data_IF_474460051421
#
_entry.id   IF_474460051421
#
_cell.length_a   1.000
_cell.length_b   1.000
_cell.length_c   1.000
_cell.angle_alpha   90.00
_cell.angle_beta   90.00
_cell.angle_gamma   90.00
#
_symmetry.space_group_name_H-M   'P 1'
#
loop_
_entity.id
_entity.type
_entity.pdbx_description
1 polymer ?
#
# COMPACT_ATOMS: atom_id res chain seq x y z
N UNK A 1 30.06 34.69 -27.75
CA UNK A 1 31.10 34.23 -28.40
C UNK A 1 32.62 34.25 -28.07
N UNK A 2 32.54 34.14 -26.47
CA UNK A 2 33.55 34.01 -26.17
C UNK A 2 34.59 32.61 -26.27
N UNK A 3 35.47 32.30 -26.14
CA UNK A 3 36.47 31.14 -26.95
C UNK A 3 37.34 30.66 -26.00
N UNK A 4 37.15 30.38 -24.70
CA UNK A 4 38.56 29.45 -24.00
C UNK A 4 38.96 28.27 -24.31
N UNK A 5 40.28 28.26 -23.97
CA UNK A 5 41.04 26.84 -24.46
C UNK A 5 41.47 27.04 -23.39
N UNK A 6 41.74 26.27 -22.54
CA UNK A 6 42.24 25.67 -21.30
C UNK A 6 43.64 25.46 -21.21
N UNK A 7 44.25 25.55 -19.89
CA UNK A 7 45.97 25.87 -19.78
C UNK A 7 46.49 24.27 -19.47
N UNK A 8 45.96 24.04 -19.08
CA UNK A 8 46.40 22.25 -18.89
C UNK A 8 46.64 22.19 -17.31
N UNK A 9 46.13 23.59 -16.33
CA UNK A 9 45.48 23.11 -14.81
C UNK A 9 43.92 23.67 -14.81
N UNK A 10 43.56 23.90 -12.83
CA UNK A 10 42.64 23.78 -12.95
C UNK A 10 41.94 25.74 -13.45
N UNK A 11 41.35 25.45 -14.27
CA UNK A 11 40.56 26.50 -15.00
C UNK A 11 39.03 26.75 -14.36
N UNK A 12 39.03 28.76 -14.56
CA UNK A 12 36.98 29.17 -13.68
C UNK A 12 36.62 30.03 -15.10
N UNK A 13 36.15 29.28 -16.06
CA UNK A 13 35.50 30.05 -16.83
C UNK A 13 33.92 30.53 -16.96
N UNK A 14 33.98 31.39 -17.70
CA UNK A 14 32.40 32.10 -17.37
C UNK A 14 32.09 32.78 -19.05
N UNK A 15 31.30 32.10 -20.08
CA UNK A 15 31.01 32.44 -21.28
C UNK A 15 30.33 33.80 -21.26
N UNK A 16 29.58 33.94 -20.87
CA UNK A 16 28.41 34.66 -20.53
C UNK A 16 26.94 34.83 -21.17
N UNK A 17 26.26 35.35 -22.33
CA UNK A 17 25.11 35.95 -22.63
C UNK A 17 24.97 35.05 -24.27
N UNK A 18 25.90 34.47 -24.59
CA UNK A 18 25.85 34.25 -26.34
C UNK A 18 26.33 33.04 -26.28
N UNK A 19 26.39 32.39 -27.48
CA UNK A 19 27.02 31.24 -27.83
C UNK A 19 28.34 31.23 -27.69
N UNK A 20 28.84 30.70 -26.78
CA UNK A 20 29.93 30.31 -26.88
C UNK A 20 30.77 28.63 -26.37
N UNK A 21 31.88 28.46 -26.67
CA UNK A 21 32.68 27.27 -26.72
C UNK A 21 34.00 27.30 -25.25
N UNK A 22 34.21 26.37 -24.82
CA UNK A 22 34.55 26.30 -23.15
C UNK A 22 35.58 25.00 -23.67
N UNK A 23 36.36 24.90 -23.80
CA UNK A 23 37.66 23.86 -23.60
C UNK A 23 38.37 23.65 -21.73
N UNK A 24 38.31 22.81 -21.17
CA UNK A 24 39.24 22.98 -20.07
C UNK A 24 40.38 22.30 -19.98
N UNK A 25 40.51 20.84 -20.97
CA UNK A 25 41.67 20.04 -21.40
C UNK A 25 42.09 19.08 -20.67
N UNK A 26 43.24 19.88 -19.14
CA UNK A 26 43.55 18.91 -18.08
C UNK A 26 43.37 19.55 -16.94
N UNK A 27 43.43 19.57 -15.29
CA UNK A 27 43.09 19.87 -14.23
C UNK A 27 41.57 19.56 -13.98
N UNK A 28 41.41 20.34 -12.83
CA UNK A 28 39.84 19.93 -12.51
C UNK A 28 39.41 21.26 -12.69
N UNK A 29 38.82 21.60 -13.89
CA UNK A 29 37.98 22.46 -14.31
C UNK A 29 36.65 23.45 -13.40
N UNK A 30 36.60 24.37 -13.59
CA UNK A 30 34.86 24.89 -13.75
C UNK A 30 34.43 25.60 -14.64
N UNK A 31 33.63 25.26 -15.32
CA UNK A 31 33.19 25.90 -16.75
C UNK A 31 31.56 26.00 -16.64
N UNK A 32 31.68 27.41 -16.63
CA UNK A 32 29.95 27.92 -17.24
C UNK A 32 29.67 28.45 -18.29
N UNK A 33 28.82 28.33 -19.11
CA UNK A 33 28.12 28.74 -20.58
C UNK A 33 27.77 29.77 -20.28
N UNK A 34 26.59 30.13 -19.63
CA UNK A 34 25.71 31.32 -19.15
C UNK A 34 24.43 31.39 -19.81
N UNK A 35 23.96 32.48 -20.60
CA UNK A 35 23.00 32.47 -21.62
C UNK A 35 23.10 31.64 -23.18
N UNK A 36 22.57 31.30 -23.56
CA UNK A 36 23.04 30.97 -25.31
C UNK A 36 23.30 29.45 -25.14
N UNK A 37 23.34 29.03 -26.53
CA UNK A 37 23.71 27.20 -27.05
C UNK A 37 25.23 27.47 -27.19
N UNK A 38 25.37 26.65 -25.72
CA UNK A 38 27.06 26.77 -25.40
C UNK A 38 27.55 25.28 -25.59
N UNK A 39 28.99 25.32 -26.39
CA UNK A 39 29.54 23.86 -26.44
C UNK A 39 30.80 23.99 -25.00
N UNK A 40 30.58 22.96 -23.94
CA UNK A 40 31.60 22.72 -22.77
C UNK A 40 32.02 21.44 -22.91
N UNK A 41 33.37 21.13 -22.95
CA UNK A 41 34.08 20.31 -22.69
C UNK A 41 35.30 20.41 -21.95
N UNK A 42 34.61 19.43 -20.52
CA UNK A 42 35.65 19.02 -19.56
C UNK A 42 36.98 19.09 -19.97
N UNK A 43 37.25 17.93 -20.62
CA UNK A 43 38.57 17.55 -21.05
C UNK A 43 38.98 15.61 -20.20
N UNK A 44 40.53 15.95 -19.42
CA UNK A 44 40.47 15.18 -18.20
C UNK A 44 40.35 15.74 -17.64
N UNK A 45 40.53 14.89 -15.90
CA UNK A 45 40.07 15.15 -14.72
C UNK A 45 38.99 15.18 -14.74
N UNK A 46 38.58 16.03 -12.92
CA UNK A 46 37.35 16.16 -12.74
C UNK A 46 36.94 17.62 -12.43
N UNK A 47 35.78 17.66 -13.36
CA UNK A 47 35.42 19.02 -13.92
C UNK A 47 33.95 19.39 -12.99
N UNK A 48 33.46 20.63 -12.84
CA UNK A 48 32.67 21.21 -12.78
C UNK A 48 31.62 21.73 -14.31
N UNK A 49 30.53 21.48 -15.02
CA UNK A 49 30.11 21.58 -16.22
C UNK A 49 28.56 22.00 -15.64
N UNK A 50 28.46 24.11 -16.56
CA UNK A 50 26.91 24.22 -15.91
C UNK A 50 27.24 24.91 -17.46
N UNK A 51 26.01 24.26 -18.24
CA UNK A 51 25.33 24.85 -19.05
C UNK A 51 24.60 26.26 -19.13
N UNK A 52 23.79 26.10 -18.61
CA UNK A 52 22.76 27.66 -18.24
C UNK A 52 21.57 27.57 -19.05
N UNK A 53 21.40 28.81 -19.83
CA UNK A 53 19.70 29.10 -20.41
C UNK A 53 20.23 28.67 -21.60
N UNK A 54 19.66 27.77 -22.42
CA UNK A 54 20.02 27.34 -23.99
C UNK A 54 19.82 25.95 -24.34
N UNK A 55 20.32 25.74 -25.52
CA UNK A 55 20.61 24.28 -25.93
C UNK A 55 22.11 23.91 -25.70
N UNK A 56 22.43 23.46 -24.89
CA UNK A 56 23.82 23.28 -24.42
C UNK A 56 24.64 21.70 -25.24
N UNK A 57 25.67 21.61 -24.76
CA UNK A 57 26.02 20.54 -25.15
C UNK A 57 27.48 20.45 -23.96
N UNK A 58 27.02 19.82 -23.20
CA UNK A 58 27.97 19.32 -21.81
C UNK A 58 28.95 18.03 -22.23
N UNK A 59 30.16 18.00 -22.55
CA UNK A 59 31.14 16.91 -22.10
C UNK A 59 32.00 16.84 -20.91
N UNK A 60 31.81 15.78 -20.42
CA UNK A 60 32.84 15.73 -19.58
C UNK A 60 33.83 14.59 -19.11
N UNK A 61 33.82 14.64 -19.96
CA UNK A 61 35.56 13.97 -20.98
C UNK A 61 35.39 12.32 -20.21
N UNK A 62 36.97 12.59 -19.09
CA UNK A 62 37.68 11.47 -18.74
C UNK A 62 37.62 12.04 -17.39
N UNK A 63 36.91 11.46 -15.79
CA UNK A 63 37.22 11.70 -15.06
C UNK A 63 35.84 11.67 -13.88
N UNK A 64 35.95 12.33 -13.15
CA UNK A 64 34.50 11.99 -12.36
C UNK A 64 34.09 13.38 -12.36
N UNK A 65 33.09 13.91 -13.14
CA UNK A 65 32.71 14.94 -13.57
C UNK A 65 31.07 15.52 -12.99
N UNK A 66 30.90 16.80 -13.16
CA UNK A 66 29.29 17.12 -12.45
C UNK A 66 28.73 17.83 -13.45
N UNK A 67 27.95 17.78 -14.19
CA UNK A 67 27.27 18.69 -15.24
C UNK A 67 25.84 18.84 -15.10
N UNK A 68 25.47 20.18 -14.93
CA UNK A 68 24.36 21.11 -14.54
C UNK A 68 24.08 21.45 -16.26
N UNK A 69 22.93 21.52 -16.89
CA UNK A 69 22.53 21.32 -17.79
C UNK A 69 21.74 22.84 -18.03
N UNK A 70 21.35 22.91 -17.11
CA UNK A 70 20.40 24.16 -16.91
C UNK A 70 18.99 24.10 -17.83
N UNK A 71 18.80 24.88 -18.13
CA UNK A 71 17.40 25.58 -18.92
C UNK A 71 17.08 25.49 -20.50
N UNK A 72 16.52 24.15 -20.66
CA UNK A 72 16.87 24.11 -22.39
C UNK A 72 16.59 22.74 -22.60
N UNK A 73 16.73 22.47 -24.11
CA UNK A 73 16.94 20.69 -24.63
C UNK A 73 18.58 20.69 -24.70
N UNK A 74 18.91 19.91 -24.14
CA UNK A 74 20.70 19.80 -23.89
C UNK A 74 20.93 18.52 -23.80
N UNK A 75 22.79 18.47 -24.58
CA UNK A 75 23.06 17.26 -24.53
C UNK A 75 24.03 16.96 -23.39
N UNK A 76 24.04 15.70 -22.44
CA UNK A 76 24.87 15.61 -21.40
C UNK A 76 25.44 14.41 -21.61
N UNK A 77 26.80 14.27 -21.85
CA UNK A 77 27.30 13.35 -21.79
C UNK A 77 28.59 13.13 -20.89
N UNK A 78 28.69 12.13 -19.75
CA UNK A 78 29.65 12.34 -18.88
C UNK A 78 31.12 12.09 -19.48
N UNK A 79 30.81 11.35 -20.16
CA UNK A 79 32.09 10.41 -21.09
C UNK A 79 32.51 9.21 -20.13
N UNK A 80 34.26 9.25 -19.54
CA UNK A 80 34.30 7.94 -18.84
C UNK A 80 34.77 8.72 -17.66
N UNK A 81 34.25 7.68 -16.72
CA UNK A 81 34.77 7.39 -15.02
C UNK A 81 33.32 7.40 -14.38
N UNK A 82 32.71 8.30 -13.22
CA UNK A 82 32.10 8.21 -12.55
C UNK A 82 31.19 9.47 -12.46
N UNK A 83 30.48 10.01 -13.00
CA UNK A 83 29.90 11.19 -13.42
C UNK A 83 28.64 11.40 -12.65
N UNK A 84 28.17 12.43 -12.55
CA UNK A 84 26.97 12.97 -11.87
C UNK A 84 26.24 14.03 -12.60
N UNK A 85 24.59 13.86 -13.00
CA UNK A 85 23.90 15.20 -13.38
C UNK A 85 23.09 15.32 -12.22
N UNK A 86 23.12 17.20 -12.23
CA UNK A 86 22.43 17.80 -10.78
C UNK A 86 21.37 18.52 -12.02
N UNK A 87 20.26 18.12 -10.79
CA UNK A 87 18.55 19.10 -11.13
C UNK A 87 18.66 19.53 -10.07
N UNK A 88 19.38 20.24 -9.18
CA UNK A 88 19.22 20.42 -7.98
C UNK A 88 18.87 21.95 -8.01
N UNK A 89 19.09 22.91 -9.30
CA UNK A 89 18.84 23.80 -9.57
C UNK A 89 16.71 23.81 -10.38
N UNK A 90 16.31 22.69 -10.15
CA UNK A 90 15.01 22.29 -11.28
C UNK A 90 13.97 23.26 -10.47
N UNK A 91 12.96 23.54 -10.80
CA UNK A 91 11.90 24.57 -10.39
C UNK A 91 10.63 23.78 -10.18
N UNK A 92 10.27 22.50 -10.52
CA UNK A 92 9.66 21.26 -10.91
C UNK A 92 10.12 20.44 -10.42
N UNK A 93 9.32 19.26 -9.78
CA UNK A 93 9.71 17.89 -9.78
C UNK A 93 9.96 17.28 -11.41
N UNK A 94 10.97 16.09 -11.20
CA UNK A 94 11.81 15.73 -12.19
C UNK A 94 11.54 14.40 -12.10
N UNK A 95 11.65 13.65 -13.75
CA UNK A 95 10.98 12.46 -14.27
C UNK A 95 12.52 12.16 -14.78
N UNK A 96 13.89 11.09 -14.17
CA UNK A 96 14.82 11.44 -14.84
C UNK A 96 15.17 10.16 -15.05
N UNK A 97 15.70 9.41 -15.88
CA UNK A 97 16.12 8.12 -17.04
C UNK A 97 17.65 8.26 -17.30
N UNK A 98 18.63 7.54 -16.04
CA UNK A 98 20.08 7.01 -16.59
C UNK A 98 19.53 5.73 -17.69
N UNK A 99 19.84 5.87 -19.43
CA UNK A 99 20.00 4.88 -20.29
C UNK A 99 21.29 4.61 -20.30
N UNK A 100 22.04 3.14 -20.25
CA UNK A 100 23.10 2.94 -20.90
C UNK A 100 22.72 2.22 -22.18
N UNK A 101 23.27 2.92 -23.81
CA UNK A 101 22.90 2.30 -24.93
C UNK A 101 22.96 3.60 -25.96
N UNK A 102 22.43 3.39 -27.41
CA UNK A 102 22.68 4.17 -28.25
C UNK A 102 21.40 5.22 -28.48
N UNK A 103 20.37 4.89 -27.27
CA UNK A 103 19.25 5.57 -27.31
C UNK A 103 19.00 6.22 -25.71
N UNK A 104 19.25 8.04 -25.78
CA UNK A 104 19.65 8.85 -24.92
C UNK A 104 18.88 8.51 -23.46
N UNK A 105 19.24 8.35 -22.21
CA UNK A 105 18.20 8.54 -21.20
C UNK A 105 17.35 9.80 -21.25
N UNK A 106 16.86 10.10 -20.63
CA UNK A 106 15.51 11.29 -20.55
C UNK A 106 15.88 11.66 -19.31
N UNK A 107 16.01 13.15 -19.30
CA UNK A 107 15.10 14.06 -18.45
C UNK A 107 13.88 14.75 -18.81
N UNK A 108 13.09 14.83 -17.82
CA UNK A 108 11.03 15.48 -18.51
C UNK A 108 10.63 15.77 -17.18
N UNK A 109 10.24 17.38 -16.96
CA UNK A 109 9.17 17.47 -16.20
C UNK A 109 8.19 17.20 -15.84
N UNK A 110 7.98 16.47 -14.52
CA UNK A 110 6.05 15.93 -14.35
C UNK A 110 5.57 17.13 -14.56
N UNK A 111 4.67 17.18 -16.00
CA UNK A 111 3.93 17.47 -16.24
C UNK A 111 3.73 19.16 -16.65
N UNK A 112 3.66 20.18 -17.31
CA UNK A 112 3.31 21.03 -17.81
C UNK A 112 4.50 22.33 -18.19
N UNK A 113 5.15 22.37 -19.53
CA UNK A 113 5.91 23.06 -19.80
C UNK A 113 6.82 23.77 -18.62
N UNK A 114 7.96 23.49 -18.25
CA UNK A 114 8.87 24.15 -17.14
C UNK A 114 10.05 24.26 -18.06
N UNK A 115 10.61 25.08 -17.86
CA UNK A 115 11.50 26.33 -18.53
C UNK A 115 13.06 25.19 -18.87
N UNK A 116 13.01 23.84 -18.21
CA UNK A 116 14.28 22.74 -17.75
C UNK A 116 14.21 21.92 -19.00
N UNK A 117 13.18 21.80 -19.77
CA UNK A 117 13.20 21.44 -21.27
C UNK A 117 13.80 20.10 -21.37
N UNK A 118 14.05 19.23 -22.07
CA UNK A 118 14.27 17.93 -22.11
C UNK A 118 15.42 17.89 -22.53
N UNK A 119 16.19 16.75 -21.56
CA UNK A 119 17.41 16.34 -22.09
C UNK A 119 17.88 14.85 -22.57
N UNK A 120 18.76 14.97 -23.16
CA UNK A 120 19.76 13.65 -23.60
C UNK A 120 20.74 13.48 -22.80
N UNK A 121 20.52 12.50 -22.00
CA UNK A 121 21.36 11.98 -21.17
C UNK A 121 22.59 10.74 -21.92
N UNK A 122 23.65 10.94 -21.16
CA UNK A 122 24.80 9.30 -22.29
C UNK A 122 26.03 9.39 -21.25
N UNK A 123 26.28 7.99 -20.47
CA UNK A 123 27.70 7.94 -20.02
C UNK A 123 27.35 8.46 -18.09
N UNK A 124 26.96 8.71 -17.58
CA UNK A 124 26.10 8.91 -16.53
C UNK A 124 25.90 7.92 -15.26
N UNK A 125 26.59 7.97 -14.42
CA UNK A 125 25.97 6.53 -13.14
C UNK A 125 25.61 7.22 -11.90
N UNK A 126 25.58 8.87 -11.70
CA UNK A 126 24.99 9.12 -10.56
C UNK A 126 24.22 10.32 -10.90
N UNK A 127 22.90 10.84 -10.09
CA UNK A 127 22.41 11.96 -10.64
C UNK A 127 21.52 12.61 -9.08
N UNK A 128 21.51 13.98 -8.95
CA UNK A 128 20.79 14.57 -7.89
C UNK A 128 19.64 15.52 -8.50
N UNK A 129 18.56 14.58 -7.77
CA UNK A 129 17.27 15.59 -7.99
C UNK A 129 16.92 17.04 -7.45
N UNK A 130 15.53 17.73 -7.70
CA UNK A 130 15.56 18.84 -7.25
C UNK A 130 15.13 18.92 -6.04
N UNK A 131 14.36 19.84 -5.25
CA UNK A 131 13.77 20.51 -4.42
C UNK A 131 12.31 20.24 -4.20
N UNK A 132 11.97 19.35 -5.54
CA UNK A 132 10.67 18.67 -5.17
C UNK A 132 10.62 17.30 -5.63
N UNK A 133 9.44 16.74 -5.41
CA UNK A 133 8.94 15.46 -5.82
C UNK A 133 9.82 14.72 -7.15
N UNK A 134 10.72 14.37 -7.19
CA UNK A 134 11.45 13.13 -8.10
C UNK A 134 10.34 11.79 -8.66
N UNK A 135 11.02 11.50 -9.86
CA UNK A 135 11.02 10.01 -10.05
C UNK A 135 12.37 9.94 -10.92
N UNK A 136 13.05 9.04 -10.49
CA UNK A 136 14.75 9.30 -10.87
C UNK A 136 14.60 7.54 -11.33
N UNK A 137 15.71 7.25 -12.05
CA UNK A 137 15.70 5.95 -12.11
C UNK A 137 16.97 6.02 -12.77
N UNK A 138 18.00 5.32 -12.16
CA UNK A 138 19.28 4.99 -12.35
C UNK A 138 19.60 3.96 -13.62
N UNK A 139 20.78 4.09 -14.41
CA UNK A 139 21.01 3.07 -14.89
C UNK A 139 21.14 1.27 -14.62
N UNK A 140 22.21 1.20 -15.45
CA UNK A 140 22.01 -0.81 -14.86
C UNK A 140 23.47 -1.06 -14.39
N UNK A 141 24.15 0.07 -14.05
CA UNK A 141 25.77 -0.20 -12.86
C UNK A 141 24.86 0.68 -11.97
N UNK A 142 26.31 0.34 -11.09
CA UNK A 142 26.16 1.31 -9.92
C UNK A 142 25.67 2.55 -9.67
N UNK A 143 24.60 3.12 -8.96
CA UNK A 143 24.10 4.35 -9.00
C UNK A 143 24.36 5.06 -7.77
N UNK A 144 24.51 6.13 -7.35
CA UNK A 144 24.38 7.13 -6.31
C UNK A 144 23.42 7.63 -6.53
N UNK A 145 21.82 7.64 -6.43
CA UNK A 145 20.67 8.39 -7.02
C UNK A 145 20.19 9.09 -5.36
N UNK A 146 20.90 10.97 -5.72
CA UNK A 146 19.86 11.58 -4.60
C UNK A 146 18.50 12.54 -4.74
N UNK A 147 17.55 11.71 -4.13
CA UNK A 147 16.17 12.91 -4.65
C UNK A 147 15.76 14.62 -3.91
N UNK A 148 16.72 14.65 -3.31
CA UNK A 148 16.60 16.17 -3.36
C UNK A 148 15.91 16.44 -1.68
N UNK A 149 15.20 17.63 -2.08
CA UNK A 149 14.06 17.90 -1.30
C UNK A 149 12.50 17.35 -1.64
N UNK A 150 11.87 17.31 -0.95
CA UNK A 150 10.54 16.43 -1.48
C UNK A 150 10.36 15.08 -1.20
N UNK A 151 9.14 14.39 -1.74
CA UNK A 151 9.15 13.16 -1.17
C UNK A 151 9.04 12.46 -2.54
N UNK A 152 10.91 11.32 -3.17
CA UNK A 152 11.05 11.07 -4.14
C UNK A 152 10.79 9.68 -4.51
N UNK A 153 10.43 9.48 -5.50
CA UNK A 153 10.63 8.03 -5.89
C UNK A 153 11.89 7.63 -6.69
N UNK A 154 12.62 6.76 -6.32
CA UNK A 154 13.78 6.25 -6.49
C UNK A 154 13.82 4.48 -6.95
N UNK A 155 14.24 4.36 -8.11
CA UNK A 155 13.76 3.69 -8.91
C UNK A 155 15.42 2.43 -8.65
N UNK A 156 15.28 1.38 -7.85
CA UNK A 156 16.70 0.62 -8.15
C UNK A 156 16.67 -0.16 -9.55
N UNK A 157 17.87 -0.71 -9.70
CA UNK A 157 18.73 -1.48 -11.09
C UNK A 157 18.76 -2.50 -10.39
N UNK A 158 19.63 -3.29 -11.24
CA UNK A 158 20.90 -4.24 -10.79
C UNK A 158 21.97 -3.77 -10.55
N UNK A 159 22.20 -2.80 -10.68
CA UNK A 159 23.79 -2.45 -9.67
C UNK A 159 23.60 -2.16 -8.06
N UNK A 160 24.81 -1.97 -7.52
CA UNK A 160 24.42 -1.73 -6.35
C UNK A 160 24.19 -0.22 -5.91
N UNK A 161 22.81 -0.10 -5.73
CA UNK A 161 22.55 1.17 -5.68
C UNK A 161 22.65 2.22 -4.45
N UNK A 162 23.06 3.59 -4.11
CA UNK A 162 22.49 4.05 -3.17
C UNK A 162 21.83 4.76 -3.47
N UNK A 163 20.01 4.64 -2.98
CA UNK A 163 19.06 5.44 -2.78
C UNK A 163 18.56 6.60 -1.94
N UNK A 164 19.06 7.96 -1.77
CA UNK A 164 18.72 8.62 -1.15
C UNK A 164 17.62 9.50 -0.96
N UNK A 165 16.32 9.27 -0.55
CA UNK A 165 15.30 10.01 -0.53
C UNK A 165 15.92 11.55 -0.02
N UNK A 166 16.83 12.35 0.81
CA UNK A 166 16.87 13.60 1.10
C UNK A 166 15.98 14.09 1.77
N UNK A 167 16.10 15.14 1.85
CA UNK A 167 14.71 16.22 2.88
C UNK A 167 13.20 15.35 2.46
N UNK A 168 12.13 15.25 3.31
CA UNK A 168 11.23 15.08 3.27
C UNK A 168 10.87 13.44 2.91
N UNK A 169 12.10 12.59 2.98
CA UNK A 169 11.72 10.63 2.76
C UNK A 169 11.85 10.25 0.82
N UNK A 170 11.83 9.65 0.63
CA UNK A 170 11.52 8.78 -0.47
C UNK A 170 11.15 7.29 -0.46
N UNK A 171 10.32 7.01 -1.56
CA UNK A 171 9.94 5.75 -1.91
C UNK A 171 11.17 4.84 -2.40
N UNK A 172 11.27 3.49 -2.22
CA UNK A 172 12.01 2.86 -3.20
C UNK A 172 11.56 1.68 -3.59
N UNK A 173 11.53 1.95 -5.06
CA UNK A 173 10.75 1.07 -6.03
C UNK A 173 11.80 -0.04 -6.96
N UNK A 174 11.13 -0.78 -6.67
CA UNK A 174 11.93 -2.34 -7.13
C UNK A 174 11.21 -2.69 -8.24
N UNK A 175 9.67 -2.38 -8.76
CA UNK A 175 9.02 -2.90 -9.89
C UNK A 175 9.71 -3.14 -11.25
N UNK A 176 10.98 -2.64 -11.55
CA UNK A 176 11.15 -2.75 -12.61
C UNK A 176 12.35 -3.49 -12.74
N UNK A 177 12.43 -4.19 -11.67
CA UNK A 177 13.35 -5.64 -11.47
C UNK A 177 12.70 -6.51 -12.09
N UNK A 178 13.15 -7.50 -13.41
CA UNK A 178 12.60 -8.55 -13.68
C UNK A 178 13.50 -9.58 -13.44
N UNK A 179 12.91 -10.66 -12.60
CA UNK A 179 13.54 -12.01 -12.38
C UNK A 179 14.43 -12.07 -11.33
N UNK A 180 14.67 -11.42 -10.39
CA UNK A 180 14.97 -11.34 -9.07
C UNK A 180 13.84 -10.79 -8.18
N UNK A 181 13.82 -11.16 -6.86
CA UNK A 181 12.96 -10.74 -5.75
C UNK A 181 14.10 -9.97 -5.11
N UNK A 182 13.25 -8.77 -4.61
CA UNK A 182 13.73 -7.96 -3.48
C UNK A 182 13.22 -8.36 -2.04
N UNK A 183 14.80 -8.09 -1.40
CA UNK A 183 14.74 -8.36 0.20
C UNK A 183 15.02 -7.03 0.80
N UNK A 184 14.14 -5.77 1.17
CA UNK A 184 14.13 -4.97 1.88
C UNK A 184 14.43 -4.65 3.19
N UNK A 185 15.35 -4.15 3.88
CA UNK A 185 15.29 -3.31 5.31
C UNK A 185 15.45 -2.02 5.50
N UNK A 186 14.52 -1.04 6.26
CA UNK A 186 14.19 0.19 5.89
C UNK A 186 14.88 0.39 7.41
N UNK A 187 14.66 -0.16 8.29
CA UNK A 187 15.35 -0.26 9.70
C UNK A 187 16.89 0.08 9.36
N UNK A 188 17.62 -1.31 9.23
CA UNK A 188 18.98 -1.65 8.67
C UNK A 188 19.42 -0.41 7.47
N UNK A 189 18.75 0.48 6.42
CA UNK A 189 19.04 1.20 5.17
C UNK A 189 19.52 0.38 4.47
N UNK A 190 19.20 -1.12 4.32
CA UNK A 190 20.03 -2.09 3.20
C UNK A 190 18.71 -2.39 2.55
N UNK A 191 18.55 -2.91 0.64
CA UNK A 191 17.84 -3.84 0.24
C UNK A 191 19.04 -4.75 -0.60
N UNK A 192 18.45 -5.78 -0.98
CA UNK A 192 18.91 -7.32 -1.93
C UNK A 192 18.61 -7.41 -2.56
N UNK A 193 18.87 -7.83 -3.96
CA UNK A 193 18.58 -8.31 -5.36
C UNK A 193 18.69 -9.70 -5.00
N UNK A 194 20.11 -10.07 -4.64
CA UNK A 194 20.47 -11.30 -4.76
C UNK A 194 21.37 -11.84 -3.96
N UNK A 195 21.59 -13.23 -3.28
CA UNK A 195 22.15 -13.34 -1.86
C UNK A 195 23.70 -12.49 -2.01
N UNK A 196 24.38 -11.85 -1.02
CA UNK A 196 25.43 -11.35 -0.60
C UNK A 196 25.66 -9.58 -1.72
N UNK A 197 24.30 -9.31 -2.30
CA UNK A 197 24.87 -8.24 -2.57
C UNK A 197 23.88 -6.75 -2.25
N UNK A 198 24.58 -6.30 -1.74
CA UNK A 198 23.35 -5.07 -0.66
C UNK A 198 23.79 -3.67 -1.35
N UNK A 199 22.98 -3.03 -1.77
CA UNK A 199 22.58 -1.62 -2.12
C UNK A 199 22.03 -0.97 -0.68
N UNK A 200 22.04 0.53 -0.60
CA UNK A 200 22.01 1.48 0.25
C UNK A 200 20.43 2.16 0.44
N UNK A 201 20.16 2.17 1.00
CA UNK A 201 18.80 3.25 1.50
C UNK A 201 19.12 4.23 2.61
N UNK A 202 18.66 5.50 2.24
CA UNK A 202 18.90 6.55 2.60
C UNK A 202 17.76 7.04 2.75
N UNK A 203 17.31 7.97 4.19
CA UNK A 203 16.47 8.34 3.95
C UNK A 203 15.33 7.80 3.58
N UNK A 204 14.76 6.96 3.50
CA UNK A 204 13.65 6.17 2.63
C UNK A 204 12.30 5.81 3.74
N UNK A 205 11.37 6.08 3.42
CA UNK A 205 10.53 6.05 3.86
C UNK A 205 9.64 4.36 3.80
N UNK A 206 9.29 4.31 2.52
CA UNK A 206 8.54 3.51 1.98
C UNK A 206 8.98 2.58 0.37
N UNK A 207 8.37 1.37 0.21
CA UNK A 207 9.09 0.53 -1.12
C UNK A 207 8.09 -0.20 -1.65
N UNK A 208 8.29 -0.53 -3.27
CA UNK A 208 7.18 -1.30 -3.49
C UNK A 208 8.15 -2.34 -4.26
N UNK A 209 7.62 -3.50 -4.56
CA UNK A 209 8.23 -4.78 -4.68
C UNK A 209 8.13 -4.78 -6.13
N UNK A 210 8.93 -6.15 -6.45
CA UNK A 210 9.59 -6.50 -7.55
C UNK A 210 7.95 -7.66 -8.51
N UNK A 211 8.09 -8.43 -9.35
CA UNK A 211 6.76 -9.21 -9.68
C UNK A 211 7.09 -10.24 -9.06
N UNK A 212 8.21 -10.83 -8.35
CA UNK A 212 8.20 -12.17 -7.30
C UNK A 212 8.12 -11.86 -5.73
N UNK A 213 8.52 -13.22 -5.42
CA UNK A 213 8.26 -13.11 -3.36
C UNK A 213 9.30 -12.11 -3.12
N UNK A 214 8.88 -11.01 -2.06
CA UNK A 214 9.73 -9.96 -1.79
C UNK A 214 9.63 -10.44 -0.34
N UNK A 215 10.28 -9.30 0.18
CA UNK A 215 10.45 -9.35 1.97
C UNK A 215 10.89 -8.24 2.54
N UNK A 216 10.13 -7.88 3.34
CA UNK A 216 10.03 -6.19 3.35
C UNK A 216 10.24 -5.65 5.10
N UNK A 217 10.99 -5.39 5.64
CA UNK A 217 11.04 -5.01 6.81
C UNK A 217 11.08 -3.18 6.66
N UNK A 218 9.77 -2.79 7.27
CA UNK A 218 10.00 -1.40 7.93
C UNK A 218 10.81 -1.27 8.50
N UNK A 219 10.43 0.68 9.27
CA UNK A 219 11.19 1.43 10.38
C UNK A 219 10.32 1.30 11.65
N UNK A 220 10.77 2.31 12.31
CA UNK A 220 9.65 3.02 13.41
C UNK A 220 8.98 4.28 13.06
N UNK A 221 9.01 4.57 11.69
CA UNK A 221 8.01 5.83 10.97
C UNK A 221 7.30 5.14 10.43
N UNK A 222 6.09 6.18 10.03
CA UNK A 222 5.26 5.44 9.22
C UNK A 222 5.07 4.86 8.15
N UNK A 223 5.54 3.81 7.29
CA UNK A 223 5.79 3.51 6.60
C UNK A 223 4.71 2.85 5.09
N UNK A 224 4.84 3.04 3.86
CA UNK A 224 3.86 2.47 2.83
C UNK A 224 4.55 1.60 1.77
N UNK A 225 4.10 0.56 2.36
CA UNK A 225 4.71 -0.58 1.62
C UNK A 225 3.72 -1.85 1.06
N UNK A 226 4.48 -1.62 -0.43
CA UNK A 226 3.98 -2.60 -1.55
C UNK A 226 4.14 -3.69 -1.51
N UNK A 227 4.04 -5.01 -1.65
CA UNK A 227 4.88 -6.06 -2.22
C UNK A 227 4.28 -6.10 -4.01
N UNK A 228 3.35 -5.94 -4.18
CA UNK A 228 2.99 -5.68 -5.67
C UNK A 228 2.80 -6.97 -6.45
N UNK A 229 3.77 -7.73 -6.71
CA UNK A 229 3.08 -9.31 -7.40
C UNK A 229 3.66 -10.69 -6.58
N UNK A 230 3.73 -11.30 -6.39
CA UNK A 230 4.13 -12.39 -5.84
C UNK A 230 3.76 -13.00 -4.15
N UNK A 231 4.44 -14.03 -3.94
CA UNK A 231 4.14 -14.30 -2.59
C UNK A 231 4.79 -13.52 -1.54
N UNK A 232 4.22 -12.34 -0.89
CA UNK A 232 5.42 -11.59 -0.53
C UNK A 232 5.29 -11.53 1.29
N UNK A 233 6.31 -11.34 1.98
CA UNK A 233 6.34 -11.38 3.12
C UNK A 233 6.70 -9.87 4.06
N UNK A 234 5.76 -9.39 4.45
CA UNK A 234 5.97 -7.42 4.49
C UNK A 234 5.84 -7.85 6.39
N UNK A 235 6.59 -7.28 6.67
CA UNK A 235 6.48 -6.72 8.34
C UNK A 235 6.63 -4.99 8.29
N UNK A 236 5.74 -3.94 8.59
CA UNK A 236 5.41 -2.29 9.29
C UNK A 236 6.86 -1.89 10.01
N UNK A 237 6.93 -2.61 10.93
CA UNK A 237 8.28 -2.41 11.84
C UNK A 237 7.17 -2.05 12.73
N UNK A 238 7.47 -0.59 13.29
CA UNK A 238 7.20 0.42 14.33
C UNK A 238 6.81 1.23 13.92
N UNK A 239 5.57 1.92 14.00
CA UNK A 239 4.89 2.97 13.10
C UNK A 239 3.22 2.70 13.24
N UNK A 240 2.77 3.80 12.28
CA UNK A 240 1.46 3.30 11.74
C UNK A 240 1.12 2.92 9.87
N UNK A 241 1.12 1.92 10.23
CA UNK A 241 2.18 1.19 8.73
C UNK A 241 0.36 1.38 7.75
N UNK A 242 0.94 1.38 6.53
CA UNK A 242 0.28 0.78 5.61
C UNK A 242 0.83 -0.24 4.39
N UNK A 243 0.18 -1.50 4.90
CA UNK A 243 0.94 -2.89 4.00
C UNK A 243 -0.04 -3.52 2.84
N UNK A 244 0.51 -3.37 1.88
CA UNK A 244 -0.38 -3.96 0.65
C UNK A 244 1.01 -5.42 0.30
N UNK A 245 0.22 -6.60 0.00
CA UNK A 245 0.83 -7.54 -0.24
C UNK A 245 0.71 -7.24 -1.42
N UNK A 246 -0.65 -7.28 -2.31
CA UNK A 246 -0.63 -7.65 -3.81
C UNK A 246 -0.93 -8.36 -4.61
N UNK A 247 -0.56 -8.87 -5.38
CA UNK A 247 -0.98 -10.21 -6.00
C UNK A 247 -0.29 -11.63 -5.66
N UNK A 248 -1.26 -12.36 -5.31
CA UNK A 248 -0.23 -13.77 -4.63
C UNK A 248 -0.30 -13.73 -3.11
N UNK A 249 -0.20 -15.39 -2.62
CA UNK A 249 -0.31 -15.85 -1.69
C UNK A 249 0.26 -14.77 -0.29
N UNK A 250 0.12 -13.59 0.19
CA UNK A 250 0.93 -13.07 0.90
C UNK A 250 0.81 -12.96 2.34
N UNK A 251 2.16 -12.85 3.46
CA UNK A 251 2.13 -12.84 4.70
C UNK A 251 2.52 -11.83 5.23
N UNK A 252 1.38 -10.75 5.89
CA UNK A 252 1.69 -9.49 5.89
C UNK A 252 1.74 -9.51 8.04
N UNK A 253 2.45 -8.98 8.21
CA UNK A 253 2.80 -8.99 9.70
C UNK A 253 2.52 -7.60 10.26
N UNK A 254 1.80 -7.34 11.17
CA UNK A 254 1.04 -6.20 11.64
C UNK A 254 2.18 -6.38 13.29
N UNK A 255 3.25 -5.54 13.05
CA UNK A 255 4.08 -5.47 13.97
C UNK A 255 3.88 -3.89 14.72
N UNK A 256 4.71 -3.53 15.64
CA UNK A 256 4.62 -1.99 16.34
C UNK A 256 3.52 -1.35 16.10
N UNK A 257 2.39 -0.42 16.69
CA UNK A 257 1.68 0.90 16.45
C UNK A 257 0.54 -0.09 15.49
N UNK A 258 -0.39 1.32 15.45
CA UNK A 258 -1.55 0.66 14.33
C UNK A 258 -1.63 0.85 13.00
N UNK A 259 -1.73 -0.64 12.42
CA UNK A 259 -1.35 -0.72 11.22
C UNK A 259 -2.37 -1.10 10.15
N UNK A 260 -2.80 -0.82 8.99
CA UNK A 260 -3.60 -1.14 8.33
C UNK A 260 -3.09 -2.48 7.16
N UNK A 261 -3.65 -2.97 6.98
CA UNK A 261 -3.09 -4.31 6.75
C UNK A 261 -4.32 -4.84 5.11
N UNK A 262 -3.82 -4.86 3.82
CA UNK A 262 -4.65 -4.94 2.73
C UNK A 262 -3.82 -6.41 2.20
N UNK A 263 -4.86 -7.62 2.16
CA UNK A 263 -3.72 -8.51 1.29
C UNK A 263 -3.76 -8.24 -0.84
N UNK A 264 -4.94 -7.77 -0.89
CA UNK A 264 -5.13 -7.52 -2.59
C UNK A 264 -5.19 -6.14 -2.65
N UNK A 265 -4.85 -5.69 -3.41
CA UNK A 265 -4.65 -3.86 -4.42
C UNK A 265 -4.98 -4.79 -5.30
N UNK A 266 -6.65 -4.45 -6.09
CA UNK A 266 -7.01 -4.63 -7.19
C UNK A 266 -7.80 -3.46 -7.58
N UNK A 267 -7.22 -2.76 -8.78
CA UNK A 267 -8.41 -1.43 -8.73
C UNK A 267 -9.82 -2.26 -9.60
N UNK A 268 -10.01 -2.92 -10.10
CA UNK A 268 -10.74 -3.38 -10.74
C UNK A 268 -11.71 -5.00 -10.56
N UNK A 269 -11.93 -4.95 -8.60
CA UNK A 269 -12.72 -5.97 -8.42
C UNK A 269 -12.81 -7.56 -8.98
N UNK A 270 -11.39 -7.77 -9.43
CA UNK A 270 -11.34 -8.93 -9.27
C UNK A 270 -9.57 -9.59 -8.38
N UNK A 271 -10.17 -9.68 -7.28
CA UNK A 271 -9.21 -9.95 -6.34
C UNK A 271 -8.98 -11.39 -6.95
N UNK A 272 -7.50 -11.35 -6.68
CA UNK A 272 -6.88 -12.81 -6.82
C UNK A 272 -7.59 -13.95 -5.70
N UNK A 273 -7.89 -15.01 -5.91
CA UNK A 273 -8.44 -16.01 -4.78
C UNK A 273 -7.07 -16.21 -3.74
N UNK A 274 -6.23 -15.89 -4.34
CA UNK A 274 -5.00 -16.61 -3.40
C UNK A 274 -5.04 -16.03 -1.75
N UNK A 275 -4.73 -16.96 -0.77
CA UNK A 275 -5.17 -16.92 0.56
C UNK A 275 -4.15 -16.44 1.13
N UNK A 276 -4.27 -15.08 1.70
CA UNK A 276 -3.41 -14.13 2.24
C UNK A 276 -3.54 -14.58 3.88
N UNK A 277 -2.15 -14.47 4.67
CA UNK A 277 -1.98 -14.61 5.97
C UNK A 277 -1.77 -13.63 6.87
N UNK A 278 -2.08 -12.96 7.54
CA UNK A 278 -2.39 -11.86 8.39
C UNK A 278 -2.24 -12.04 9.53
N UNK A 279 -0.86 -11.63 10.37
CA UNK A 279 0.12 -12.11 11.44
C UNK A 279 -0.18 -10.84 12.31
N UNK A 280 -0.92 -11.38 13.91
CA UNK A 280 -1.15 -10.09 14.52
C UNK A 280 -0.11 -10.54 15.99
N UNK A 281 1.28 -9.23 15.91
CA UNK A 281 1.84 -9.68 17.11
C UNK A 281 1.60 -9.12 18.40
N UNK A 282 1.90 -9.46 19.54
CA UNK A 282 1.82 -8.96 20.91
C UNK A 282 2.27 -7.62 20.75
N UNK A 283 3.07 -6.66 20.47
CA UNK A 283 3.65 -5.59 20.53
C UNK A 283 2.72 -4.94 19.54
N UNK A 284 1.65 -5.23 18.43
CA UNK A 284 0.89 -4.65 17.85
C UNK A 284 -0.03 -3.59 18.78
N UNK A 285 -0.56 -2.26 18.00
CA UNK A 285 -1.03 -1.86 18.51
C UNK A 285 -2.69 -1.96 18.20
N UNK A 286 -3.84 -0.94 17.45
CA UNK A 286 -4.82 -1.32 17.09
C UNK A 286 -4.95 -1.21 14.89
N UNK A 287 -4.80 -3.14 14.71
CA UNK A 287 -4.70 -3.27 13.35
C UNK A 287 -6.16 -3.36 12.77
N UNK A 288 -6.15 -2.93 10.95
CA UNK A 288 -6.88 -3.09 10.32
C UNK A 288 -6.74 -3.66 9.68
N UNK A 289 -7.51 -4.92 9.29
CA UNK A 289 -7.44 -5.82 7.97
C UNK A 289 -8.40 -5.32 6.97
N UNK A 290 -8.07 -4.93 5.88
CA UNK A 290 -8.96 -3.97 5.07
C UNK A 290 -9.95 -4.97 4.12
N UNK A 291 -9.39 -6.17 3.69
CA UNK A 291 -10.28 -7.20 2.44
C UNK A 291 -10.35 -8.19 2.93
N UNK A 292 -10.08 -8.75 4.09
CA UNK A 292 -10.24 -10.22 4.86
C UNK A 292 -11.77 -10.95 3.78
N UNK A 293 -10.95 -12.12 3.57
CA UNK A 293 -11.99 -13.30 2.60
C UNK A 293 -11.63 -14.74 3.39
N UNK A 294 -13.07 -14.54 4.32
CA UNK A 294 -13.37 -15.95 5.23
C UNK A 294 -13.34 -16.65 4.03
N UNK A 295 -12.78 -18.29 4.49
CA UNK A 295 -12.25 -19.13 3.92
C UNK A 295 -11.42 -19.39 3.33
N UNK A 296 -11.03 -18.46 2.45
CA UNK A 296 -9.93 -18.42 2.20
C UNK A 296 -8.31 -17.37 3.15
N UNK A 297 -8.59 -16.51 3.60
CA UNK A 297 -7.42 -15.92 4.09
C UNK A 297 -7.15 -16.57 5.44
N UNK A 298 -6.57 -16.13 5.98
CA UNK A 298 -5.65 -16.44 7.51
C UNK A 298 -5.40 -15.81 8.40
N UNK A 299 -5.84 -15.71 9.67
CA UNK A 299 -5.75 -14.62 10.83
C UNK A 299 -4.59 -15.54 11.80
N UNK A 300 -3.58 -15.43 11.69
CA UNK A 300 -2.23 -15.53 12.89
C UNK A 300 -2.56 -15.15 14.10
N UNK A 301 -2.35 -15.82 14.98
CA UNK A 301 -2.44 -15.17 16.18
C UNK A 301 -1.50 -15.86 17.08
N UNK A 302 -0.95 -16.63 16.75
CA UNK A 302 0.21 -17.25 17.53
C UNK A 302 0.68 -17.05 18.27
N UNK A 303 1.29 -15.48 18.36
CA UNK A 303 2.26 -14.90 19.31
C UNK A 303 0.90 -14.91 20.83
N UNK A 304 -0.15 -14.81 20.97
CA UNK A 304 -0.69 -14.80 22.20
C UNK A 304 -0.93 -16.33 22.96
N UNK A 305 -0.25 -17.21 22.59
CA UNK A 305 -0.35 -18.52 23.40
C UNK A 305 -1.33 -19.30 23.19
N UNK A 306 -1.96 -18.70 21.62
CA UNK A 306 -3.04 -20.12 21.43
C UNK A 306 -2.58 -20.89 20.60
N UNK A 307 -2.47 -21.84 21.03
CA UNK A 307 -1.67 -23.64 20.50
C UNK A 307 -2.88 -23.96 19.59
N UNK A 308 -2.66 -24.57 18.46
CA UNK A 308 -3.96 -25.48 17.40
C UNK A 308 -3.98 -26.18 18.29
N UNK A 309 -5.69 -26.06 19.04
CA UNK A 309 -6.52 -26.67 20.07
C UNK A 309 -6.73 -25.89 20.96
N UNK A 310 -6.76 -24.88 21.13
CA UNK A 310 -6.93 -23.87 22.06
C UNK A 310 -8.35 -22.98 22.07
N UNK A 311 -9.42 -23.04 23.05
CA UNK A 311 -10.13 -22.50 23.33
C UNK A 311 -9.92 -20.62 22.66
N UNK A 312 -10.37 -19.98 21.91
CA UNK A 312 -10.13 -18.64 21.88
C UNK A 312 -10.48 -17.68 23.17
N UNK A 313 -9.81 -16.79 24.00
CA UNK A 313 -10.38 -15.90 24.65
C UNK A 313 -10.44 -14.53 24.75
N UNK A 314 -10.39 -14.14 23.40
CA UNK A 314 -11.19 -13.21 23.15
C UNK A 314 -12.18 -13.01 23.23
N UNK A 315 -12.85 -11.33 22.53
CA UNK A 315 -14.30 -10.57 22.64
C UNK A 315 -14.18 -10.47 21.00
N UNK A 316 -15.10 -10.70 20.53
CA UNK A 316 -15.79 -10.11 19.33
C UNK A 316 -16.82 -9.45 19.22
N UNK A 317 -16.87 -8.38 18.45
CA UNK A 317 -17.75 -7.67 18.42
C UNK A 317 -18.21 -6.86 17.10
N UNK A 318 -19.16 -6.85 16.61
CA UNK A 318 -19.61 -6.46 15.41
C UNK A 318 -19.87 -5.00 15.87
N UNK A 319 -19.16 -4.04 14.72
CA UNK A 319 -19.34 -2.69 14.95
C UNK A 319 -19.79 -2.75 13.39
N UNK A 320 -20.74 -1.84 12.57
CA UNK A 320 -21.33 -1.58 11.84
C UNK A 320 -21.37 -2.69 11.03
N UNK A 321 -20.67 -2.47 9.66
CA UNK A 321 -20.15 -3.80 8.55
C UNK A 321 -18.87 -4.49 9.02
N UNK A 322 -18.08 -4.39 10.07
CA UNK A 322 -17.03 -4.83 10.40
C UNK A 322 -17.04 -5.60 11.57
N UNK A 323 -15.97 -6.50 11.63
CA UNK A 323 -15.54 -7.44 12.66
C UNK A 323 -14.82 -6.80 13.64
N UNK A 324 -14.94 -6.66 15.12
CA UNK A 324 -13.64 -6.49 15.83
C UNK A 324 -13.63 -7.07 17.07
N UNK A 325 -12.14 -7.72 16.71
CA UNK A 325 -11.64 -8.93 17.80
C UNK A 325 -10.95 -8.62 18.85
N UNK A 326 -10.74 -8.56 20.05
CA UNK A 326 -10.01 -8.21 20.95
C UNK A 326 -9.14 -9.22 21.52
N UNK A 327 -7.78 -9.32 21.31
CA UNK A 327 -6.88 -10.50 21.69
C UNK A 327 -5.82 -9.60 22.71
N UNK A 328 -5.93 -10.70 23.83
CA UNK A 328 -5.02 -10.26 25.09
C UNK A 328 -4.21 -11.55 25.55
N UNK A 329 -2.52 -10.99 25.88
CA UNK A 329 -1.93 -11.64 26.41
C UNK A 329 -0.95 -10.84 27.79
N UNK A 330 -1.27 -11.58 28.68
CA UNK A 330 -0.77 -10.60 29.81
C UNK A 330 -1.11 -9.22 29.79
N UNK A 331 -0.33 -8.24 29.82
CA UNK A 331 -0.23 -6.89 30.07
C UNK A 331 -0.73 -6.51 28.28
N UNK A 332 -0.90 -7.14 27.21
CA UNK A 332 -0.99 -6.68 25.92
C UNK A 332 -2.11 -6.96 25.42
N UNK A 333 -2.94 -5.93 24.94
CA UNK A 333 -3.93 -5.88 24.25
C UNK A 333 -3.88 -5.06 22.60
N UNK A 334 -4.77 -5.80 21.71
CA UNK A 334 -4.35 -5.73 20.29
C UNK A 334 -5.70 -5.86 19.81
N UNK A 335 -6.61 -4.70 19.36
CA UNK A 335 -7.56 -4.56 18.57
C UNK A 335 -7.59 -4.68 17.41
N UNK A 336 -8.45 -6.18 16.76
CA UNK A 336 -7.86 -6.56 15.28
C UNK A 336 -9.31 -6.00 14.67
N UNK A 337 -9.74 -5.25 13.58
CA UNK A 337 -10.96 -4.56 12.88
C UNK A 337 -10.73 -5.60 11.25
N UNK A 338 -11.58 -6.40 11.21
CA UNK A 338 -11.97 -7.11 9.71
C UNK A 338 -12.79 -6.47 9.25
N UNK A 339 -12.53 -5.81 8.12
CA UNK A 339 -13.26 -4.88 7.05
C UNK A 339 -14.25 -5.85 6.71
N UNK A 340 -15.69 -5.30 6.36
CA UNK A 340 -16.21 -6.21 5.19
C UNK A 340 -16.77 -7.49 5.54
N UNK A 341 -16.44 -8.36 7.07
CA UNK A 341 -17.20 -9.57 7.66
C UNK A 341 -17.90 -8.60 8.29
N UNK A 342 -19.55 -9.26 8.05
CA UNK A 342 -20.14 -9.08 8.60
C UNK A 342 -21.17 -10.24 9.44
N UNK A 343 -22.21 -9.73 10.26
CA UNK A 343 -22.81 -10.49 11.16
C UNK A 343 -23.53 -11.81 10.52
N UNK A 344 -23.51 -12.93 11.11
CA UNK A 344 -23.42 -14.50 9.95
C UNK A 344 -22.65 -14.92 9.48
N UNK A 345 -21.20 -14.47 9.45
CA UNK A 345 -20.17 -15.16 9.10
C UNK A 345 -19.27 -15.33 9.65
N UNK A 346 -19.53 -16.83 10.50
CA UNK A 346 -18.41 -17.15 11.16
C UNK A 346 -17.12 -17.10 11.13
N UNK A 347 -15.75 -16.54 11.81
CA UNK A 347 -14.67 -16.63 11.59
C UNK A 347 -14.47 -18.37 11.75
N UNK A 348 -14.33 -19.13 11.36
CA UNK A 348 -13.96 -20.98 11.46
C UNK A 348 -12.56 -21.16 11.66
N UNK A 349 -12.49 -21.98 12.04
CA UNK A 349 -11.07 -22.83 12.73
C UNK A 349 -9.94 -22.76 11.58
N UNK A 350 -10.42 -22.76 10.43
CA UNK A 350 -9.93 -22.85 9.06
C UNK A 350 -8.90 -21.23 8.28
N UNK A 351 -10.02 -20.28 9.69
CA UNK A 351 -9.66 -19.35 9.33
C UNK A 351 -8.57 -18.34 9.95
N UNK A 352 -8.14 -19.51 11.24
CA UNK A 352 -7.56 -19.06 12.15
C UNK A 352 -5.87 -19.94 12.29
N UNK A 353 -5.05 -19.24 12.47
CA UNK A 353 -3.54 -19.78 12.66
C UNK A 353 -3.79 -19.80 14.19
N UNK A 354 -3.41 -20.81 15.21
CA UNK A 354 -3.50 -20.88 16.54
C UNK A 354 -4.70 -20.15 17.30
N UNK A 355 -5.58 -21.36 17.28
CA UNK A 355 -6.89 -20.75 18.10
C UNK A 355 -7.86 -22.10 17.42
N UNK A 356 -8.78 -22.77 18.30
CA UNK A 356 -10.04 -23.40 17.75
C UNK A 356 -11.44 -23.08 17.48
N UNK A 357 -11.69 -21.89 17.71
CA UNK A 357 -12.98 -21.59 17.25
C UNK A 357 -13.05 -20.03 17.82
N UNK A 358 -13.35 -19.42 16.65
CA UNK A 358 -13.61 -17.38 17.06
C UNK A 358 -15.58 -17.74 16.89
N UNK A 359 -16.33 -18.62 17.88
CA UNK A 359 -17.96 -18.17 17.86
C UNK A 359 -18.04 -16.65 17.94
N UNK A 360 -18.30 -16.19 16.79
CA UNK A 360 -18.36 -14.60 16.90
C UNK A 360 -19.75 -15.13 18.01
N UNK A 361 -20.08 -14.97 19.31
CA UNK A 361 -21.35 -14.94 19.26
C UNK A 361 -22.15 -13.73 19.17
N UNK A 362 -23.43 -14.31 18.47
CA UNK A 362 -24.22 -12.60 18.09
C UNK A 362 -24.71 -12.26 19.42
N UNK A 363 -24.37 -10.77 19.51
CA UNK A 363 -24.14 -10.05 20.77
C UNK A 363 -25.78 -10.91 21.67
N UNK A 364 -25.23 -11.12 22.89
CA UNK A 364 -26.57 -11.64 24.00
C UNK A 364 -27.33 -11.69 23.52
N UNK A 365 -28.43 -12.69 22.71
CA UNK A 365 -29.27 -12.32 22.21
C UNK A 365 -30.22 -12.61 23.30
N UNK A 366 -31.01 -11.91 23.66
CA UNK A 366 -32.23 -12.07 24.74
C UNK A 366 -32.84 -13.34 24.62
N UNK A 367 -32.01 -14.25 25.19
CA UNK A 367 -32.20 -15.91 24.90
C UNK A 367 -33.37 -15.80 25.75
N UNK A 368 -34.77 -15.95 24.99
CA UNK A 368 -35.91 -16.68 25.51
C UNK A 368 -35.52 -17.70 25.49
N UNK A 369 -34.83 -18.38 25.93
CA UNK A 369 -34.18 -20.03 26.36
C UNK A 369 -35.86 -20.97 26.73
N UNK A 370 -36.85 -21.32 25.65
CA UNK A 370 -38.04 -22.15 26.26
C UNK A 370 -37.84 -22.44 28.27
N UNK A 371 -38.77 -22.46 28.64
CA UNK A 371 -39.08 -22.35 29.36
C UNK A 371 -40.51 -23.26 29.50
N UNK A 372 -40.03 -24.50 28.78
CA UNK A 372 -40.84 -25.64 28.51
C UNK A 372 -42.13 -26.26 29.33
N UNK A 373 -43.25 -25.08 30.12
CA UNK A 373 -43.97 -25.28 30.95
C UNK A 373 -45.21 -25.22 30.32
N UNK A 374 -45.65 -24.59 29.63
CA UNK A 374 -46.56 -24.41 28.81
C UNK A 374 -47.57 -22.66 28.95
N UNK A 375 -47.00 -21.89 29.23
CA UNK A 375 -46.87 -20.38 29.48
C UNK A 375 -47.07 -19.91 28.28
N UNK A 376 -48.16 -18.52 28.34
CA UNK A 376 -47.99 -17.61 27.06
C UNK A 376 -46.88 -17.25 26.63
N UNK A 377 -46.05 -17.33 25.93
CA UNK A 377 -45.03 -16.69 25.61
C UNK A 377 -46.08 -14.95 24.42
N UNK A 378 -45.18 -13.99 24.88
CA UNK A 378 -45.86 -13.09 23.59
C UNK A 378 -44.46 -12.84 23.07
N UNK A 379 -44.07 -12.58 22.04
CA UNK A 379 -43.03 -11.85 20.58
C UNK A 379 -43.04 -10.51 20.13
N UNK A 380 -42.78 -9.50 20.56
CA UNK A 380 -43.09 -8.31 19.93
C UNK A 380 -41.90 -8.34 18.68
N UNK A 381 -42.51 -7.96 17.73
CA UNK A 381 -41.91 -7.87 16.23
C UNK A 381 -41.35 -5.95 16.43
N UNK A 382 -40.13 -6.24 15.84
CA UNK A 382 -39.44 -4.76 15.63
C UNK A 382 -38.62 -4.90 14.62
N UNK A 383 -39.06 -3.80 13.15
CA UNK A 383 -39.20 -4.00 12.08
C UNK A 383 -37.46 -3.33 11.08
N UNK A 384 -37.31 -2.44 12.69
CA UNK A 384 -35.62 -2.47 12.44
C UNK A 384 -34.50 -3.24 12.68
N UNK A 385 -34.59 -4.29 12.91
CA UNK A 385 -33.79 -5.26 13.62
C UNK A 385 -33.83 -6.51 12.33
N UNK A 386 -34.47 -6.20 11.06
CA UNK A 386 -34.09 -7.20 10.14
C UNK A 386 -35.12 -8.65 10.19
N UNK A 387 -34.65 -9.47 9.27
CA UNK A 387 -35.05 -10.57 8.97
C UNK A 387 -34.76 -11.83 10.44
N UNK A 388 -35.94 -11.92 10.98
CA UNK A 388 -35.89 -12.90 12.43
C UNK A 388 -36.13 -14.28 12.15
N UNK A 389 -34.74 -15.17 12.33
CA UNK A 389 -34.91 -16.15 11.64
C UNK A 389 -34.87 -17.46 13.03
N UNK A 390 -35.61 -17.27 14.07
CA UNK A 390 -35.76 -18.54 14.98
C UNK A 390 -36.44 -18.35 15.90
N UNK A 391 -38.13 -18.60 15.76
CA UNK A 391 -39.07 -18.49 16.91
C UNK A 391 -39.62 -20.09 17.09
N UNK A 392 -39.32 -21.00 18.19
CA UNK A 392 -40.21 -21.82 18.51
C UNK A 392 -41.64 -21.73 18.97
N UNK A 393 -42.81 -21.41 18.22
CA UNK A 393 -43.65 -21.28 18.55
C UNK A 393 -44.92 -22.38 18.64
N UNK A 394 -45.19 -22.27 20.06
CA UNK A 394 -46.57 -23.26 20.57
C UNK A 394 -47.69 -23.04 19.91
N UNK A 395 -48.55 -23.96 18.89
CA UNK A 395 -49.65 -23.79 18.10
C UNK A 395 -50.93 -23.41 19.17
N UNK A 396 -51.45 -21.98 19.39
CA UNK A 396 -52.53 -22.23 20.35
C UNK A 396 -52.32 -21.49 21.53
N UNK A 397 -51.00 -21.57 22.31
CA UNK A 397 -50.71 -21.30 23.52
C UNK A 397 -49.69 -20.12 23.51
N UNK A 398 -49.30 -19.75 22.23
CA UNK A 398 -48.08 -18.52 22.04
C UNK A 398 -48.66 -17.37 21.25
N UNK A 399 -48.26 -16.00 21.44
CA UNK A 399 -48.78 -14.61 20.79
C UNK A 399 -47.55 -14.27 20.20
N UNK A 400 -48.06 -13.42 19.00
CA UNK A 400 -47.64 -12.65 18.01
C UNK A 400 -48.00 -11.07 18.62
N UNK A 401 -47.12 -10.12 18.90
CA UNK A 401 -47.47 -8.99 19.26
C UNK A 401 -46.65 -8.13 18.10
N UNK A 402 -47.90 -7.53 17.30
CA UNK A 402 -47.83 -6.72 16.42
C UNK A 402 -48.16 -5.44 16.64
N UNK A 403 -48.00 -5.06 17.51
CA UNK A 403 -48.56 -3.66 18.47
C UNK A 403 -47.98 -2.80 18.07
N UNK A 404 -45.81 -2.86 17.45
CA UNK A 404 -45.08 -2.12 16.58
C UNK A 404 -45.11 -1.45 15.70
N UNK A 405 -45.81 -2.44 14.62
CA UNK A 405 -46.33 -2.44 13.27
C UNK A 405 -47.94 -1.27 12.74
N UNK A 406 -48.25 -0.76 13.97
CA UNK A 406 -49.80 -0.44 13.94
C UNK A 406 -49.47 1.38 13.90
N UNK A 407 -50.27 1.65 12.69
CA UNK A 407 -50.09 3.20 12.49
C UNK A 407 -49.34 3.31 10.92
N UNK A 408 -48.19 2.10 10.91
CA UNK A 408 -47.60 3.00 9.75
C UNK A 408 -48.22 2.21 7.61
N UNK A 409 -49.22 1.43 7.89
CA UNK A 409 -49.35 1.08 6.60
C UNK A 409 -49.14 -0.38 6.45
N UNK A 410 -48.20 -1.08 6.97
CA UNK A 410 -47.38 -2.38 7.01
C UNK A 410 -48.95 -3.24 6.30
N UNK A 411 -48.80 -4.34 5.46
CA UNK A 411 -49.47 -5.70 5.07
C UNK A 411 -48.58 -6.75 5.64
N UNK A 412 -49.39 -7.84 6.47
CA UNK A 412 -48.74 -9.36 6.82
C UNK A 412 -50.16 -9.81 5.95
N UNK A 413 -48.74 -11.06 5.75
CA UNK A 413 -49.15 -12.28 5.26
C UNK A 413 -48.64 -13.54 5.46
N UNK A 414 -49.46 -14.88 5.65
CA UNK A 414 -48.30 -16.25 5.94
C UNK A 414 -47.98 -16.60 4.67
N UNK A 415 -47.15 -17.29 4.33
CA UNK A 415 -46.52 -18.16 3.41
C UNK A 415 -45.79 -19.37 4.19
N UNK A 416 -45.66 -20.61 2.72
CA UNK A 416 -44.92 -21.46 3.10
C UNK A 416 -43.35 -20.89 2.53
N UNK A 417 -42.44 -21.68 3.00
CA UNK A 417 -40.77 -21.81 2.66
C UNK A 417 -40.68 -22.87 1.63
N UNK A 418 -40.63 -22.43 0.56
CA UNK A 418 -40.20 -23.37 -0.72
C UNK A 418 -40.27 -24.57 -0.25
N UNK A 419 -40.15 -25.97 -0.61
CA UNK A 419 -39.25 -27.21 -0.16
C UNK A 419 -39.17 -27.69 1.32
N UNK A 420 -39.53 -26.79 2.22
CA UNK A 420 -39.76 -27.38 3.77
C UNK A 420 -40.88 -27.43 4.45
N UNK A 421 -41.16 -28.10 5.51
CA UNK A 421 -41.88 -28.04 6.48
C UNK A 421 -42.15 -26.62 7.60
N UNK A 422 -41.83 -25.28 6.56
CA UNK A 422 -41.75 -24.09 7.68
C UNK A 422 -42.49 -23.23 7.23
N UNK A 423 -43.03 -22.44 8.10
CA UNK A 423 -44.14 -21.40 7.73
C UNK A 423 -43.42 -20.08 7.95
N UNK A 424 -43.36 -18.98 6.94
CA UNK A 424 -43.34 -17.90 7.32
C UNK A 424 -44.40 -16.79 7.36
N UNK A 425 -44.12 -15.75 8.52
CA UNK A 425 -44.95 -14.22 8.25
C UNK A 425 -44.15 -13.44 7.78
N UNK A 426 -44.70 -12.63 6.23
CA UNK A 426 -44.10 -12.28 5.40
C UNK A 426 -44.47 -10.63 5.68
N UNK A 427 -44.22 -9.29 6.39
CA UNK A 427 -44.54 -8.07 6.34
C UNK A 427 -44.05 -7.23 5.16
N UNK A 428 -45.31 -6.72 5.03
CA UNK A 428 -44.42 -5.47 3.76
C UNK A 428 -44.78 -4.19 3.95
N UNK A 429 -43.94 -3.20 4.42
CA UNK A 429 -44.02 -1.69 4.66
C UNK A 429 -44.42 -0.72 3.10
N UNK A 430 -44.84 0.02 3.67
CA UNK A 430 -45.53 1.21 2.65
C UNK A 430 -44.14 1.70 2.10
N UNK A 431 -42.79 1.59 2.06
CA UNK A 431 -42.35 2.12 1.41
C UNK A 431 -40.81 1.35 0.60
N UNK A 432 -41.99 0.04 0.89
CA UNK A 432 -41.21 -1.62 -0.12
C UNK A 432 -39.95 -2.14 0.74
N UNK A 433 -40.47 -2.04 1.69
CA UNK A 433 -39.82 -2.77 3.31
C UNK A 433 -40.35 -3.98 3.49
N UNK A 434 -39.17 -5.28 3.24
CA UNK A 434 -39.91 -6.18 3.69
C UNK A 434 -38.79 -7.34 4.45
N UNK A 435 -39.39 -8.06 5.20
CA UNK A 435 -38.90 -8.72 6.07
C UNK A 435 -39.89 -9.96 6.50
N UNK A 436 -39.11 -10.71 7.14
CA UNK A 436 -39.60 -12.76 7.15
C UNK A 436 -39.55 -12.93 8.77
N UNK A 437 -40.62 -13.04 9.26
CA UNK A 437 -40.10 -14.43 10.57
C UNK A 437 -40.35 -15.92 9.82
N UNK A 438 -39.25 -16.94 10.31
CA UNK A 438 -39.60 -18.29 9.63
C UNK A 438 -39.70 -18.68 11.17
N UNK A 439 -40.64 -19.51 11.02
CA UNK A 439 -41.16 -21.00 11.94
C UNK A 439 -40.86 -22.22 11.75
N UNK A 440 -39.65 -22.60 12.04
CA UNK A 440 -39.41 -23.90 11.82
C UNK A 440 -39.86 -25.00 12.35
N UNK A 441 -40.30 -25.84 11.33
CA UNK A 441 -40.97 -27.29 11.71
C UNK A 441 -42.17 -27.16 11.98
N UNK A 442 -42.91 -26.18 11.55
CA UNK A 442 -44.28 -25.89 11.75
C UNK A 442 -44.89 -25.60 10.11
N UNK A 443 -46.25 -26.45 9.61
CA UNK A 443 -46.93 -26.11 8.59
C UNK A 443 -47.76 -24.78 8.82
N UNK A 444 -47.59 -23.86 7.68
CA UNK A 444 -48.48 -22.42 7.58
C UNK A 444 -49.64 -22.91 8.04
N UNK A 445 -50.90 -24.18 7.75
CA UNK A 445 -52.22 -24.28 8.18
C UNK A 445 -52.51 -24.63 9.55
N UNK A 446 -51.50 -24.25 10.58
CA UNK A 446 -51.40 -24.66 12.23
C UNK A 446 -51.31 -23.24 12.47
N UNK A 447 -51.30 -21.72 12.00
CA UNK A 447 -51.47 -20.06 12.51
C UNK A 447 -52.64 -19.89 12.10
N UNK A 448 -53.58 -19.38 13.30
CA UNK A 448 -54.96 -18.79 13.47
C UNK A 448 -54.96 -17.12 12.86
N UNK A 449 -55.70 -16.48 13.22
CA UNK A 449 -55.87 -15.28 13.50
C UNK A 449 -56.03 -15.19 15.18
N UNK A 450 -56.17 -16.08 15.99
CA UNK A 450 -56.51 -15.64 17.13
C UNK A 450 -55.04 -16.13 17.65
N UNK A 451 -53.78 -15.94 17.02
CA UNK A 451 -52.48 -16.38 17.51
C UNK A 451 -51.69 -14.91 17.72
N UNK A 452 -52.54 -13.87 16.63
CA UNK A 452 -51.98 -12.59 16.83
C UNK A 452 -52.72 -11.39 18.26
N UNK A 453 -52.02 -11.09 18.75
CA UNK A 453 -52.01 -9.73 19.30
C UNK A 453 -51.96 -8.35 18.46
N UNK A 454 -52.98 -8.26 17.99
CA UNK A 454 -53.17 -6.99 17.29
C UNK A 454 -53.01 -5.53 17.91
#
# INVERSE_FOLDING_TARGET
MAYFNGNGQSNLYNGGVADDVLYGNNGNDTLNGGDGNDYIDGGNNNDVLAGGNGHDTLLGGGGSDVLNAGAGNDLVDGGAGVDTVSYAGAVNGMWIELNQGATAGFSRDGNLSGAMGTDSLRNLENVVGSDFSDIIKGNSGNNLIQGGNGYDTLYASRGIDTLDGGVGGGSANFSDISGLAATVNLTTGAYSLNAGNYGTLISIDDATGTALNDSFTGNSGRNVLDGAAGNDTIAGGGGHDDVWGGAGADRLIADGGNDRLTGNYSFAGYGDNATDTFVIRTNAGAVTISDFKLGIDKLDVSDFGLTTGSTWVGSAVQVDTNTVLTLTQGANTVTVTLQGVVNGHLLQVSDMIGGTSALIAPPPQPAFSNGGNGLLDIFVVDPQLGDQTFLHFENGLDKIDISLLQGGGWGGHLANVPGTTDAQLVFSGPQGEHFTITLPGMPYYQIDASDYIL
#
